data_IF_845856719652
#
_entry.id   IF_845856719652
#
_cell.length_a   1.000
_cell.length_b   1.000
_cell.length_c   1.000
_cell.angle_alpha   90.00
_cell.angle_beta   90.00
_cell.angle_gamma   90.00
#
_symmetry.space_group_name_H-M   'P 1'
#
loop_
_entity.id
_entity.type
_entity.pdbx_description
1 polymer ?
#
# COMPACT_ATOMS: atom_id res chain seq x y z
N UNK A 1 37.79 17.80 9.93
CA UNK A 1 36.77 18.88 9.79
C UNK A 1 35.68 18.56 10.11
N UNK A 2 34.66 18.95 10.93
CA UNK A 2 33.46 19.00 10.76
C UNK A 2 32.53 20.15 10.45
N UNK A 3 32.05 20.59 9.38
CA UNK A 3 30.93 21.90 9.07
C UNK A 3 30.25 21.05 9.91
N UNK A 4 29.87 21.89 11.09
CA UNK A 4 28.36 22.06 11.81
C UNK A 4 27.41 22.90 11.01
N UNK A 5 26.67 22.34 10.36
CA UNK A 5 25.22 23.12 9.46
C UNK A 5 24.25 24.06 11.07
N UNK A 6 24.70 25.20 10.55
CA UNK A 6 23.80 26.01 10.54
C UNK A 6 22.27 25.88 10.86
N UNK A 7 21.72 25.86 12.48
CA UNK A 7 20.67 25.89 11.85
C UNK A 7 19.97 27.20 11.99
N UNK A 8 19.20 27.34 10.55
CA UNK A 8 18.82 28.91 11.13
C UNK A 8 17.21 28.76 11.29
N UNK A 9 17.09 29.46 11.84
CA UNK A 9 15.60 29.90 13.18
C UNK A 9 14.83 30.34 12.25
N UNK A 10 13.65 29.49 12.04
CA UNK A 10 12.02 30.22 11.17
C UNK A 10 12.30 30.89 10.54
N UNK A 11 12.28 30.79 9.15
CA UNK A 11 11.85 31.01 7.84
C UNK A 11 10.47 30.62 7.89
N UNK A 12 9.33 31.82 8.06
CA UNK A 12 8.12 31.51 7.96
C UNK A 12 8.02 32.01 6.66
N UNK A 13 7.01 30.59 5.85
CA UNK A 13 7.06 30.63 4.13
C UNK A 13 5.95 31.58 4.32
N UNK A 14 6.09 32.51 3.53
CA UNK A 14 5.60 33.56 3.30
C UNK A 14 4.13 33.71 2.71
N UNK A 15 4.60 32.54 1.62
CA UNK A 15 3.10 33.08 0.71
C UNK A 15 2.73 31.52 0.25
N UNK A 16 1.16 31.86 0.10
CA UNK A 16 0.82 30.29 -0.02
C UNK A 16 1.19 29.51 -1.76
N UNK A 17 0.81 30.88 -2.68
CA UNK A 17 1.37 30.30 -3.97
C UNK A 17 3.01 29.94 -4.42
N UNK A 18 3.63 29.97 -3.41
CA UNK A 18 5.30 29.75 -3.68
C UNK A 18 5.22 28.02 -4.17
N UNK A 19 6.00 27.59 -4.77
CA UNK A 19 6.00 26.34 -5.47
C UNK A 19 7.05 25.50 -4.88
N UNK A 20 7.00 24.34 -4.45
CA UNK A 20 7.50 23.49 -4.23
C UNK A 20 8.03 22.38 -4.64
N UNK A 21 8.86 22.14 -4.75
CA UNK A 21 9.81 21.01 -5.39
C UNK A 21 9.73 19.63 -4.46
N UNK A 22 9.18 18.69 -4.97
CA UNK A 22 9.44 17.27 -3.79
C UNK A 22 10.14 16.50 -4.23
N UNK A 23 11.08 15.75 -3.45
CA UNK A 23 12.53 15.39 -3.96
C UNK A 23 12.63 14.19 -3.15
N UNK A 24 12.64 12.77 -3.51
CA UNK A 24 13.26 11.89 -2.43
C UNK A 24 14.74 11.23 -2.87
N UNK A 25 15.21 11.50 -1.48
CA UNK A 25 17.08 11.57 -0.82
C UNK A 25 17.05 10.14 -0.43
N UNK A 26 18.05 9.74 -0.88
CA UNK A 26 18.81 8.61 -0.55
C UNK A 26 19.49 9.09 1.10
N UNK A 27 19.49 7.57 1.46
CA UNK A 27 20.31 8.05 2.99
C UNK A 27 21.57 8.89 3.52
N UNK A 28 22.42 8.80 2.00
CA UNK A 28 23.32 10.20 1.79
C UNK A 28 22.92 11.40 1.81
N UNK A 29 21.47 11.82 1.35
CA UNK A 29 21.03 13.07 0.46
C UNK A 29 22.18 13.30 -0.42
N UNK A 30 22.84 12.60 -1.18
CA UNK A 30 23.56 12.88 -2.34
C UNK A 30 22.71 12.63 -3.49
N UNK A 31 22.19 11.93 -3.52
CA UNK A 31 21.30 10.98 -4.87
C UNK A 31 19.90 11.57 -4.34
N UNK A 32 19.34 12.49 -5.72
CA UNK A 32 18.19 12.71 -6.10
C UNK A 32 17.23 12.73 -6.54
N UNK A 33 16.10 12.03 -6.75
CA UNK A 33 14.70 11.66 -8.07
C UNK A 33 14.02 12.66 -7.44
N UNK A 34 13.23 13.53 -8.31
CA UNK A 34 12.17 14.78 -8.61
C UNK A 34 11.35 14.35 -9.01
N UNK A 35 10.14 14.24 -7.44
CA UNK A 35 8.74 13.39 -7.61
C UNK A 35 7.89 14.69 -8.86
N UNK A 36 7.91 15.67 -8.39
CA UNK A 36 6.71 16.61 -8.19
C UNK A 36 6.53 18.55 -7.78
N UNK A 37 5.88 18.99 -8.53
CA UNK A 37 6.08 20.11 -8.27
C UNK A 37 4.98 20.25 -7.47
N UNK A 38 4.44 21.50 -5.97
CA UNK A 38 3.27 21.38 -5.52
C UNK A 38 3.31 22.83 -4.97
N UNK A 39 2.28 23.32 -4.60
CA UNK A 39 2.11 24.66 -3.89
C UNK A 39 2.45 24.51 -2.73
N UNK A 40 2.76 25.52 -1.94
CA UNK A 40 3.10 25.51 -0.36
C UNK A 40 2.16 26.07 0.37
N UNK A 41 0.68 26.10 0.18
CA UNK A 41 -0.20 26.50 0.31
C UNK A 41 -0.94 24.78 0.46
N UNK A 42 -1.00 24.27 -0.63
CA UNK A 42 -1.69 22.72 -0.32
C UNK A 42 -0.66 21.93 0.84
N UNK A 43 0.20 21.70 1.01
CA UNK A 43 1.27 21.48 1.55
C UNK A 43 0.97 21.73 2.92
N UNK A 44 0.89 22.91 3.28
CA UNK A 44 0.39 23.45 4.65
C UNK A 44 -0.92 23.01 5.00
N UNK A 45 -2.39 22.91 4.43
CA UNK A 45 -3.41 22.35 4.54
C UNK A 45 -3.06 20.42 4.84
N UNK A 46 -2.82 20.08 3.65
CA UNK A 46 -3.26 18.46 4.03
C UNK A 46 -1.72 18.07 5.11
N UNK A 47 -0.57 18.65 4.55
CA UNK A 47 0.90 17.84 5.04
C UNK A 47 1.71 19.05 5.94
N UNK A 48 0.55 19.33 7.11
CA UNK A 48 1.41 20.53 8.09
C UNK A 48 2.40 20.08 8.66
N UNK A 49 3.01 19.09 8.63
CA UNK A 49 4.14 18.29 9.40
C UNK A 49 5.40 18.07 8.36
N UNK A 50 5.16 18.67 7.14
CA UNK A 50 5.90 18.74 6.16
C UNK A 50 7.25 19.80 6.46
N UNK A 51 5.93 21.25 6.70
CA UNK A 51 6.37 22.68 6.99
C UNK A 51 7.86 22.47 7.29
N UNK A 52 8.40 21.81 8.24
CA UNK A 52 9.76 22.00 8.64
C UNK A 52 10.67 21.00 7.98
N UNK A 53 10.36 20.53 6.82
CA UNK A 53 11.53 19.89 5.71
C UNK A 53 11.38 19.79 4.49
N UNK A 54 10.64 21.73 4.18
CA UNK A 54 10.89 22.50 3.38
C UNK A 54 12.08 23.66 3.35
N UNK A 55 13.12 22.89 2.95
CA UNK A 55 13.95 24.04 2.99
C UNK A 55 14.15 24.60 1.09
N UNK A 56 15.58 25.68 1.31
CA UNK A 56 15.64 26.43 0.23
C UNK A 56 17.03 25.87 -0.37
N UNK A 57 16.86 25.05 -1.59
CA UNK A 57 17.80 24.30 -2.89
C UNK A 57 18.36 25.62 -3.35
N UNK A 58 19.31 25.44 -2.90
CA UNK A 58 20.66 26.74 -3.40
C UNK A 58 20.73 26.32 -5.19
N UNK A 59 20.81 25.29 -5.78
CA UNK A 59 21.31 24.71 -6.54
C UNK A 59 19.86 25.04 -7.88
N UNK A 60 18.54 24.89 -7.68
CA UNK A 60 17.46 24.86 -8.09
C UNK A 60 16.88 26.26 -7.93
N UNK A 61 17.34 26.94 -6.69
CA UNK A 61 16.80 28.42 -6.16
C UNK A 61 15.70 28.29 -6.23
N UNK A 62 14.95 27.78 -5.34
CA UNK A 62 13.50 27.34 -5.06
C UNK A 62 13.53 26.56 -3.28
N UNK A 63 12.10 26.40 -3.08
CA UNK A 63 11.73 25.72 -2.09
C UNK A 63 11.48 23.98 -2.50
N UNK A 64 12.45 23.24 -1.64
CA UNK A 64 12.26 21.85 -1.82
C UNK A 64 11.58 21.25 -0.74
N UNK A 65 10.72 20.23 -0.54
CA UNK A 65 10.19 19.10 0.53
C UNK A 65 12.05 18.04 0.47
N UNK A 66 12.14 18.18 0.89
CA UNK A 66 12.94 16.79 0.80
C UNK A 66 12.57 15.55 1.59
N UNK A 67 12.38 14.34 1.03
CA UNK A 67 11.57 13.19 1.57
C UNK A 67 13.21 12.34 2.04
N UNK A 68 13.30 11.94 2.97
CA UNK A 68 14.17 10.71 2.91
C UNK A 68 13.68 9.46 2.52
N UNK A 69 14.36 8.27 1.67
CA UNK A 69 13.89 6.84 1.52
C UNK A 69 14.95 6.16 1.57
N UNK A 70 15.21 4.91 2.38
CA UNK A 70 15.94 4.00 2.58
C UNK A 70 16.99 3.78 1.35
N UNK A 71 16.16 3.50 -0.19
CA UNK A 71 17.01 3.34 -1.01
C UNK A 71 16.46 4.19 -2.17
N UNK A 72 17.04 3.98 -3.09
CA UNK A 72 16.40 4.56 -4.23
C UNK A 72 16.44 3.68 -5.73
N UNK A 73 16.13 2.21 -5.23
CA UNK A 73 16.14 1.02 -6.13
C UNK A 73 14.76 0.75 -5.90
N UNK A 74 14.08 1.14 -7.14
CA UNK A 74 12.67 0.74 -7.35
C UNK A 74 11.85 2.58 -7.61
N UNK A 75 12.54 3.46 -6.41
CA UNK A 75 11.73 4.26 -6.36
C UNK A 75 11.13 5.42 -7.64
N UNK A 76 10.96 4.71 -8.41
CA UNK A 76 10.46 5.25 -9.63
C UNK A 76 9.29 4.65 -10.03
N UNK A 77 9.12 3.19 -9.07
CA UNK A 77 8.18 2.67 -9.52
C UNK A 77 7.39 2.85 -8.56
N UNK A 78 7.89 2.83 -7.09
CA UNK A 78 6.76 3.20 -5.95
C UNK A 78 6.64 4.27 -5.39
N UNK A 79 7.25 5.18 -4.64
CA UNK A 79 7.61 6.24 -4.00
C UNK A 79 7.33 7.63 -5.30
N UNK A 80 7.99 7.66 -6.10
CA UNK A 80 7.60 8.48 -6.60
C UNK A 80 6.04 8.84 -7.52
N UNK A 81 5.54 6.78 -7.93
CA UNK A 81 4.47 7.14 -8.31
C UNK A 81 2.87 7.08 -7.54
N UNK A 82 3.32 6.65 -6.10
CA UNK A 82 2.59 7.13 -5.19
C UNK A 82 2.18 8.66 -4.26
N UNK A 83 3.25 9.35 -4.65
CA UNK A 83 3.73 10.60 -4.65
C UNK A 83 3.14 11.09 -5.66
N UNK A 84 3.39 11.37 -6.52
CA UNK A 84 2.93 12.12 -7.75
C UNK A 84 1.01 12.05 -7.58
N UNK A 85 0.70 10.67 -7.54
CA UNK A 85 -0.97 10.71 -7.84
C UNK A 85 -1.74 11.08 -5.95
N UNK A 86 -0.69 10.49 -5.35
CA UNK A 86 -1.68 11.52 -3.61
C UNK A 86 -1.51 13.23 -4.06
N UNK A 87 -0.73 13.61 -4.66
CA UNK A 87 -0.24 15.59 -5.05
C UNK A 87 -1.15 15.56 -6.26
N UNK A 88 -1.63 14.76 -7.15
CA UNK A 88 -2.70 15.25 -8.14
C UNK A 88 -3.68 15.18 -7.29
N UNK A 89 -4.44 13.69 -6.13
CA UNK A 89 -5.30 13.93 -6.25
C UNK A 89 -6.02 15.30 -5.01
N UNK A 90 -4.79 15.37 -4.52
CA UNK A 90 -4.82 16.68 -3.25
C UNK A 90 -5.22 18.22 -4.17
N UNK A 91 -4.20 18.00 -5.34
CA UNK A 91 -4.65 19.59 -6.40
C UNK A 91 -6.06 19.37 -7.06
N UNK A 92 -6.43 18.32 -7.20
CA UNK A 92 -8.39 18.11 -7.72
C UNK A 92 -9.20 18.27 -6.48
N UNK A 93 -8.88 17.86 -5.47
CA UNK A 93 -9.76 18.52 -4.49
C UNK A 93 -9.98 19.59 -4.20
N UNK A 94 -8.78 20.67 -4.08
CA UNK A 94 -8.75 21.91 -3.79
C UNK A 94 -9.58 22.39 -4.81
N UNK A 95 -9.42 22.20 -6.26
CA UNK A 95 -9.82 22.64 -7.20
C UNK A 95 -11.49 22.55 -6.98
N UNK A 96 -12.20 21.45 -7.10
CA UNK A 96 -13.40 21.23 -6.75
C UNK A 96 -13.98 21.13 -5.42
N UNK A 97 -13.72 21.94 -4.40
CA UNK A 97 -13.68 22.19 -2.90
C UNK A 97 -14.22 21.27 -2.26
N UNK A 98 -14.14 19.89 -2.42
CA UNK A 98 -13.77 18.65 -1.65
C UNK A 98 -13.30 18.73 -0.24
N UNK A 99 -13.94 18.14 0.50
CA UNK A 99 -13.49 17.93 2.10
C UNK A 99 -12.16 16.77 1.72
N UNK A 100 -11.25 17.10 2.39
CA UNK A 100 -10.03 16.28 2.32
C UNK A 100 -10.41 15.41 3.80
N UNK A 101 -11.74 15.37 4.89
CA UNK A 101 -11.86 14.43 5.59
C UNK A 101 -12.18 12.93 5.25
N UNK A 102 -11.97 12.59 3.76
CA UNK A 102 -11.54 11.15 3.17
C UNK A 102 -10.35 11.31 2.72
N UNK A 103 -9.54 10.57 2.75
CA UNK A 103 -8.63 9.87 1.80
C UNK A 103 -9.10 9.09 0.45
N UNK A 104 -8.18 9.64 -0.70
CA UNK A 104 -8.26 9.16 -1.97
C UNK A 104 -8.72 7.96 -2.37
N UNK A 105 -9.95 7.29 -2.88
CA UNK A 105 -10.70 5.89 -2.94
C UNK A 105 -9.59 5.46 -3.97
N UNK A 106 -9.01 4.37 -4.19
CA UNK A 106 -8.01 3.14 -4.39
C UNK A 106 -9.00 2.25 -5.05
N UNK A 107 -8.64 1.80 -6.56
CA UNK A 107 -9.66 0.94 -7.25
C UNK A 107 -8.55 -0.15 -7.32
N UNK A 108 -7.82 -0.47 -7.21
CA UNK A 108 -6.83 -1.75 -6.85
C UNK A 108 -6.03 -1.61 -5.57
N UNK A 109 -5.32 -2.72 -5.79
CA UNK A 109 -4.61 -3.49 -4.28
C UNK A 109 -3.86 -2.46 -4.65
N UNK A 110 -2.88 -2.21 -5.99
CA UNK A 110 -2.08 -1.61 -6.11
C UNK A 110 -1.84 -0.32 -5.69
N UNK A 111 -3.33 0.20 -6.22
CA UNK A 111 -3.07 2.15 -5.75
C UNK A 111 -3.30 2.12 -4.20
N UNK A 112 -4.09 1.29 -3.61
CA UNK A 112 -3.77 1.21 -1.95
C UNK A 112 -2.79 1.20 -1.59
N UNK A 113 -1.30 0.00 -2.32
CA UNK A 113 -0.13 0.04 -1.69
C UNK A 113 0.47 1.25 -1.84
N UNK A 114 0.34 2.00 -2.88
CA UNK A 114 0.50 3.41 -3.07
C UNK A 114 0.34 4.31 -2.55
N UNK A 115 -1.08 4.96 -2.33
CA UNK A 115 -1.48 5.26 -1.70
C UNK A 115 -1.04 4.96 0.15
N UNK A 116 -0.94 3.85 0.73
CA UNK A 116 -0.40 3.77 2.09
C UNK A 116 0.65 4.08 2.37
N UNK A 117 2.25 3.71 0.90
CA UNK A 117 3.22 4.00 1.11
C UNK A 117 3.55 6.00 0.93
N UNK A 118 2.76 6.71 0.19
CA UNK A 118 2.54 7.85 0.23
C UNK A 118 2.32 8.80 1.84
N UNK A 119 1.09 8.26 2.59
CA UNK A 119 0.85 8.38 3.44
C UNK A 119 1.74 8.16 4.62
N UNK A 120 2.77 7.14 4.71
CA UNK A 120 4.02 6.84 5.18
C UNK A 120 5.07 7.55 5.27
N UNK A 121 5.24 8.23 3.88
CA UNK A 121 6.81 9.38 3.37
C UNK A 121 6.35 10.30 3.79
N UNK A 122 4.69 10.80 3.95
CA UNK A 122 4.47 12.48 4.28
C UNK A 122 4.30 12.35 6.11
N UNK A 123 4.59 11.16 6.41
CA UNK A 123 4.10 10.84 8.18
C UNK A 123 2.61 11.16 8.87
N UNK A 124 1.91 11.07 7.94
CA UNK A 124 0.41 10.81 8.29
C UNK A 124 -0.04 9.39 8.94
N UNK A 125 0.55 9.30 9.61
CA UNK A 125 0.93 7.77 10.44
C UNK A 125 -0.65 7.22 10.70
N UNK A 126 -1.50 8.13 11.27
CA UNK A 126 -3.00 7.76 11.58
C UNK A 126 -3.77 7.13 10.49
N UNK A 127 -3.95 7.95 9.73
CA UNK A 127 -4.53 7.92 7.99
C UNK A 127 -3.64 6.69 7.27
N UNK A 128 -2.52 6.48 7.36
CA UNK A 128 -1.86 4.88 7.05
C UNK A 128 -2.57 3.99 7.98
N UNK A 129 -2.50 3.76 9.31
CA UNK A 129 -2.54 2.88 10.13
C UNK A 129 -4.64 2.83 10.03
N UNK A 130 -4.96 3.48 9.44
CA UNK A 130 -6.66 3.18 9.04
C UNK A 130 -6.92 2.08 7.73
N UNK A 131 -6.03 2.81 7.16
CA UNK A 131 -6.09 2.81 5.31
C UNK A 131 -5.34 0.87 5.11
N UNK A 132 -4.37 0.83 5.99
CA UNK A 132 -3.30 -0.65 6.05
C UNK A 132 -4.25 -1.64 6.34
N UNK A 133 -5.17 -1.87 7.31
CA UNK A 133 -6.02 -3.25 7.22
C UNK A 133 -6.95 -3.13 6.41
N UNK A 134 -7.87 -2.00 5.48
CA UNK A 134 -8.38 -2.45 4.46
C UNK A 134 -7.52 -3.01 3.17
N UNK A 135 -6.15 -2.51 2.53
CA UNK A 135 -5.44 -3.19 2.07
C UNK A 135 -5.07 -4.37 1.88
N UNK A 136 -4.51 -4.44 3.16
CA UNK A 136 -4.13 -5.84 3.69
C UNK A 136 -5.87 -6.89 3.58
N UNK A 137 -7.20 -6.26 3.33
CA UNK A 137 -8.87 -7.32 3.24
C UNK A 137 -8.51 -7.53 1.90
N UNK A 138 -8.36 -6.15 1.39
CA UNK A 138 -8.91 -6.96 -0.04
C UNK A 138 -7.44 -7.62 -0.74
N UNK A 139 -6.24 -7.93 -0.50
CA UNK A 139 -5.53 -8.83 -0.95
C UNK A 139 -5.96 -10.20 -0.64
N UNK A 140 -6.86 -10.35 0.60
CA UNK A 140 -7.15 -11.35 0.95
C UNK A 140 -7.83 -12.04 -0.18
N UNK A 141 -8.76 -10.90 -0.98
CA UNK A 141 -10.22 -11.24 -1.66
C UNK A 141 -10.04 -11.46 -3.08
N UNK A 142 -9.28 -10.65 -3.29
CA UNK A 142 -9.09 -10.17 -4.98
C UNK A 142 -7.77 -11.31 -5.59
N UNK A 143 -7.72 -11.50 -6.91
CA UNK A 143 -6.52 -12.75 -6.96
C UNK A 143 -5.42 -10.30 -7.77
N UNK A 144 -3.93 -11.40 -7.18
CA UNK A 144 -3.13 -10.04 -7.53
C UNK A 144 -2.95 -10.26 -8.73
N UNK A 145 -2.63 -9.15 -9.17
CA UNK A 145 -2.08 -9.14 -10.56
C UNK A 145 -0.15 -9.14 -10.60
N UNK A 146 -0.06 -9.42 -11.58
CA UNK A 146 1.87 -9.08 -11.37
C UNK A 146 2.06 -7.67 -10.99
N UNK A 147 1.18 -6.78 -11.18
CA UNK A 147 2.01 -4.86 -11.00
C UNK A 147 1.60 -5.36 -9.56
N UNK A 148 0.47 -5.75 -9.09
CA UNK A 148 0.54 -5.83 -7.50
C UNK A 148 1.46 -6.70 -6.50
N UNK A 149 1.52 -7.93 -7.29
CA UNK A 149 2.91 -8.04 -6.41
C UNK A 149 4.02 -7.40 -6.17
N UNK A 150 4.83 -6.91 -7.83
CA UNK A 150 5.68 -6.19 -7.77
C UNK A 150 5.56 -5.03 -6.61
N UNK A 151 4.77 -4.19 -6.51
CA UNK A 151 4.62 -3.15 -5.88
C UNK A 151 4.22 -3.53 -4.28
N UNK A 152 3.73 -4.20 -3.71
CA UNK A 152 4.04 -5.29 -2.68
C UNK A 152 5.10 -5.44 -2.07
N UNK A 153 5.72 -6.26 -2.92
CA UNK A 153 7.06 -6.22 -2.90
C UNK A 153 8.58 -5.43 -2.74
N UNK A 154 8.67 -4.95 -3.87
CA UNK A 154 9.15 -3.48 -4.06
C UNK A 154 9.15 -2.57 -2.50
N UNK A 155 7.38 -2.62 -2.40
CA UNK A 155 7.78 -1.13 -1.27
C UNK A 155 7.53 -1.80 0.26
N UNK A 156 8.06 -2.94 0.69
CA UNK A 156 8.07 -3.48 1.47
C UNK A 156 9.20 -4.20 2.30
N UNK A 157 9.82 -5.14 0.99
CA UNK A 157 11.01 -5.95 1.18
C UNK A 157 11.97 -5.43 2.05
N UNK A 158 12.19 -4.59 2.30
CA UNK A 158 13.51 -3.69 3.28
C UNK A 158 12.59 -3.05 4.74
N UNK A 159 11.60 -2.89 4.62
CA UNK A 159 10.74 -2.31 6.08
C UNK A 159 10.35 -3.60 7.24
N UNK A 160 10.14 -2.42 8.67
CA UNK A 160 9.27 -3.46 9.42
C UNK A 160 8.36 -4.07 9.46
N UNK A 161 7.70 -4.05 7.89
CA UNK A 161 6.19 -4.56 7.82
C UNK A 161 6.34 -6.22 7.10
N UNK A 162 7.48 -5.73 6.09
CA UNK A 162 8.01 -6.69 5.63
C UNK A 162 7.17 -8.44 5.39
N UNK A 163 7.49 -8.77 6.91
CA UNK A 163 6.98 -10.42 7.62
C UNK A 163 5.34 -10.31 6.88
N UNK A 164 4.42 -9.27 7.60
CA UNK A 164 3.06 -9.16 7.26
C UNK A 164 2.80 -9.01 6.07
N UNK A 165 3.26 -8.36 5.51
CA UNK A 165 3.04 -7.97 3.88
C UNK A 165 3.41 -9.31 2.56
N UNK A 166 4.78 -9.84 3.25
CA UNK A 166 4.88 -10.85 2.35
C UNK A 166 3.92 -12.05 2.64
N UNK A 167 3.67 -12.37 4.04
CA UNK A 167 3.03 -13.30 4.08
C UNK A 167 1.47 -13.24 3.52
N UNK A 168 0.42 -11.72 3.77
CA UNK A 168 -0.83 -12.25 2.91
C UNK A 168 -0.57 -12.31 1.62
N UNK A 169 0.31 -11.47 0.67
CA UNK A 169 0.66 -11.73 -0.39
C UNK A 169 0.94 -13.41 -0.59
N UNK A 170 1.87 -14.10 -0.20
CA UNK A 170 1.80 -15.35 -0.52
C UNK A 170 0.40 -16.27 0.14
N UNK A 171 -0.03 -15.77 0.77
CA UNK A 171 -1.52 -16.53 1.10
C UNK A 171 -2.52 -16.13 0.29
N UNK A 172 -2.52 -15.38 -0.51
CA UNK A 172 -3.36 -14.89 -1.56
C UNK A 172 -2.91 -16.11 -2.48
N UNK A 173 -1.08 -15.71 -3.27
CA UNK A 173 -0.91 -16.77 -4.26
C UNK A 173 -1.15 -18.31 -4.38
N UNK A 174 -1.22 -18.34 -2.52
CA UNK A 174 -1.18 -20.27 -2.68
C UNK A 174 -2.66 -20.43 -2.77
N UNK A 175 -3.64 -19.65 -2.45
CA UNK A 175 -5.23 -19.70 -2.69
C UNK A 175 -5.77 -19.84 -3.97
N UNK A 176 -5.19 -18.80 -4.81
CA UNK A 176 -5.70 -18.80 -5.88
C UNK A 176 -4.78 -19.85 -6.83
N UNK A 177 -3.72 -20.39 -6.78
CA UNK A 177 -3.15 -21.49 -7.41
C UNK A 177 -4.24 -22.58 -6.59
N UNK A 178 -4.47 -22.31 -5.51
CA UNK A 178 -5.41 -24.25 -5.38
C UNK A 178 -6.72 -24.35 -5.81
N UNK A 179 -7.59 -22.93 -5.80
CA UNK A 179 -8.77 -22.57 -6.06
C UNK A 179 -9.39 -21.69 -6.90
N UNK A 180 -8.17 -21.67 -8.14
CA UNK A 180 -8.69 -20.71 -8.50
C UNK A 180 -7.35 -20.75 -10.10
N UNK A 181 -7.61 -20.10 -11.82
CA UNK A 181 -6.35 -20.42 -12.00
C UNK A 181 -6.57 -18.48 -12.43
N UNK A 182 -4.97 -18.74 -11.44
CA UNK A 182 -4.27 -16.86 -11.60
C UNK A 182 -4.02 -16.50 -12.99
N UNK A 183 -4.75 -16.07 -13.50
CA UNK A 183 -4.44 -15.46 -15.25
C UNK A 183 -3.13 -15.27 -15.46
N UNK A 184 -2.25 -14.80 -14.34
CA UNK A 184 -0.79 -14.25 -14.26
C UNK A 184 0.05 -15.26 -13.57
N UNK A 185 -0.41 -16.43 -13.30
CA UNK A 185 0.53 -17.36 -12.42
C UNK A 185 1.89 -17.32 -12.79
N UNK A 186 1.97 -17.44 -14.49
CA UNK A 186 3.63 -17.70 -15.13
C UNK A 186 4.11 -16.33 -14.53
N UNK A 187 4.23 -15.27 -14.52
CA UNK A 187 4.63 -13.58 -14.86
C UNK A 187 5.07 -13.55 -13.44
N UNK A 188 3.72 -14.01 -12.27
CA UNK A 188 3.92 -13.52 -11.09
C UNK A 188 5.34 -14.93 -10.68
N UNK A 189 5.26 -15.71 -10.85
CA UNK A 189 5.69 -16.92 -10.62
C UNK A 189 7.87 -16.46 -10.99
N UNK A 190 7.30 -16.27 -12.47
CA UNK A 190 8.68 -15.66 -13.04
C UNK A 190 9.36 -14.35 -12.04
N UNK A 191 8.49 -13.13 -11.74
CA UNK A 191 9.16 -11.97 -11.10
C UNK A 191 9.47 -12.59 -9.18
N UNK A 192 8.90 -13.65 -8.87
CA UNK A 192 9.05 -14.16 -7.56
C UNK A 192 10.45 -14.60 -7.71
N UNK A 193 10.74 -15.49 -8.83
CA UNK A 193 11.92 -15.99 -8.91
C UNK A 193 13.08 -15.20 -9.46
N UNK A 194 12.91 -14.21 -10.01
CA UNK A 194 14.03 -13.75 -10.02
C UNK A 194 14.70 -12.61 -8.86
N UNK A 195 13.73 -12.02 -8.29
CA UNK A 195 13.65 -11.35 -7.08
C UNK A 195 14.29 -11.96 -5.74
N UNK A 196 14.18 -13.68 -5.76
CA UNK A 196 14.64 -14.11 -4.60
C UNK A 196 16.23 -14.49 -5.54
N UNK A 197 16.08 -14.65 -6.25
CA UNK A 197 18.23 -14.92 -6.89
C UNK A 197 18.68 -13.56 -5.97
N UNK A 198 17.93 -12.56 -6.08
CA UNK A 198 18.86 -11.52 -5.07
C UNK A 198 18.91 -11.66 -3.50
N UNK A 199 17.76 -12.93 -2.86
CA UNK A 199 18.33 -12.82 -1.41
C UNK A 199 19.18 -13.92 -1.56
N UNK A 200 19.60 -14.45 -0.26
CA UNK A 200 20.08 -14.97 0.77
C UNK A 200 19.54 -16.41 0.94
N UNK A 201 20.54 -17.87 0.61
CA UNK A 201 19.51 -19.13 0.41
C UNK A 201 18.18 -19.32 1.60
N UNK A 202 18.53 -18.32 3.11
CA UNK A 202 18.24 -19.02 4.01
C UNK A 202 16.54 -18.23 3.80
N UNK A 203 16.07 -16.86 3.40
CA UNK A 203 15.39 -16.03 2.65
C UNK A 203 14.68 -16.23 1.97
N UNK A 204 15.66 -17.20 1.03
CA UNK A 204 14.96 -17.89 -0.26
C UNK A 204 14.44 -18.99 0.40
N UNK A 205 14.54 -20.39 0.94
CA UNK A 205 14.04 -21.12 1.97
C UNK A 205 12.87 -20.59 2.95
N UNK A 206 12.69 -19.84 3.10
CA UNK A 206 11.67 -19.46 4.19
C UNK A 206 11.17 -18.72 3.37
N UNK A 207 10.79 -17.81 2.19
CA UNK A 207 9.49 -17.52 1.53
C UNK A 207 8.96 -18.77 0.85
N UNK A 208 9.64 -19.55 0.11
CA UNK A 208 9.10 -20.85 -0.52
C UNK A 208 8.75 -21.90 0.68
N UNK A 209 9.40 -21.96 1.72
CA UNK A 209 8.11 -22.70 3.02
C UNK A 209 7.54 -21.76 3.21
N UNK A 210 7.26 -20.51 3.34
CA UNK A 210 5.64 -20.00 3.95
C UNK A 210 4.84 -19.91 2.77
N UNK A 211 5.08 -20.24 1.49
CA UNK A 211 4.31 -20.19 0.49
C UNK A 211 3.92 -22.04 0.05
N UNK A 212 4.72 -22.96 0.77
CA UNK A 212 4.40 -24.33 0.77
C UNK A 212 3.16 -24.68 1.88
N UNK A 213 3.69 -23.74 2.86
CA UNK A 213 2.67 -24.05 4.17
C UNK A 213 1.44 -23.55 3.97
N UNK A 214 1.41 -22.46 3.34
CA UNK A 214 -0.17 -22.04 2.77
C UNK A 214 -0.89 -22.90 1.88
N UNK A 215 0.10 -22.69 0.89
CA UNK A 215 -0.48 -24.01 0.08
C UNK A 215 -1.38 -24.98 0.72
N UNK A 216 -0.64 -25.92 1.35
CA UNK A 216 -0.86 -27.19 2.11
C UNK A 216 -1.89 -26.81 2.79
N UNK A 217 -2.49 -25.96 3.49
CA UNK A 217 -3.10 -25.44 4.55
C UNK A 217 -4.57 -25.23 3.55
N UNK A 218 -4.59 -24.51 2.43
CA UNK A 218 -5.60 -24.56 1.55
C UNK A 218 -6.02 -25.75 0.66
N UNK A 219 -5.28 -26.90 0.75
CA UNK A 219 -5.28 -28.34 -0.03
C UNK A 219 -6.25 -28.77 1.30
N UNK A 220 -5.62 -28.99 2.61
CA UNK A 220 -6.65 -29.57 3.32
C UNK A 220 -8.07 -29.09 3.68
N UNK A 221 -8.00 -27.79 3.86
CA UNK A 221 -9.81 -26.69 3.70
C UNK A 221 -9.86 -27.09 2.52
N UNK A 222 -9.25 -27.66 1.72
CA UNK A 222 -10.42 -27.27 0.23
C UNK A 222 -10.64 -29.01 0.29
N UNK A 223 -9.85 -30.16 0.36
CA UNK A 223 -10.29 -31.30 0.94
C UNK A 223 -11.61 -31.81 2.20
N UNK A 224 -11.11 -30.73 3.14
CA UNK A 224 -12.56 -30.62 4.14
C UNK A 224 -13.42 -30.27 4.07
N UNK A 225 -13.56 -29.12 3.27
CA UNK A 225 -14.28 -28.36 2.67
C UNK A 225 -15.75 -29.19 1.68
N UNK A 226 -14.45 -29.80 0.72
CA UNK A 226 -15.33 -30.50 -0.25
C UNK A 226 -15.49 -31.94 0.23
N UNK A 227 -15.21 -32.28 1.15
CA UNK A 227 -15.55 -33.43 1.64
C UNK A 227 -16.55 -33.22 2.58
N UNK A 228 -16.69 -31.92 3.50
CA UNK A 228 -17.66 -31.28 4.25
C UNK A 228 -18.68 -30.78 3.24
N UNK A 229 -19.13 -30.35 1.92
CA UNK A 229 -19.85 -30.09 0.89
C UNK A 229 -20.57 -31.54 0.77
N UNK A 230 -19.46 -32.81 0.20
CA UNK A 230 -20.13 -33.78 -0.06
C UNK A 230 -20.73 -34.42 0.80
N UNK A 231 -20.27 -34.33 2.33
CA UNK A 231 -20.93 -35.53 3.21
C UNK A 231 -22.24 -34.60 3.28
N UNK A 232 -22.43 -33.30 3.52
CA UNK A 232 -23.64 -32.40 3.08
C UNK A 232 -24.51 -32.65 1.98
N UNK A 233 -24.06 -32.98 1.08
CA UNK A 233 -24.15 -33.25 -0.49
C UNK A 233 -24.97 -34.68 -0.09
N UNK A 234 -24.19 -35.40 0.02
CA UNK A 234 -24.83 -36.97 0.88
C UNK A 234 -26.05 -36.99 1.42
N UNK A 235 -25.51 -36.24 2.87
CA UNK A 235 -26.95 -36.22 3.61
C UNK A 235 -27.90 -34.81 3.04
N UNK A 236 -27.41 -34.41 2.35
CA UNK A 236 -28.50 -33.45 1.68
C UNK A 236 -29.15 -33.98 0.90
N UNK A 237 -28.68 -35.40 -0.10
CA UNK A 237 -29.18 -36.16 -0.50
C UNK A 237 -30.18 -37.18 0.35
N UNK A 238 -30.06 -37.53 0.93
CA UNK A 238 -30.99 -38.35 2.15
C UNK A 238 -32.08 -37.73 2.50
N UNK A 239 -32.06 -36.12 2.67
CA UNK A 239 -32.91 -35.35 3.55
C UNK A 239 -33.57 -34.12 2.07
N UNK A 240 -33.25 -34.74 1.32
CA UNK A 240 -34.28 -33.88 -0.51
C UNK A 240 -35.12 -34.84 -0.13
N UNK A 241 -35.04 -35.75 -0.51
CA UNK A 241 -36.18 -36.85 -0.73
C UNK A 241 -37.06 -36.91 1.00
N UNK A 242 -36.77 -35.80 1.39
CA UNK A 242 -37.72 -35.68 2.57
C UNK A 242 -38.27 -33.71 2.98
N UNK A 243 -37.38 -33.18 2.38
CA UNK A 243 -37.80 -31.73 2.58
C UNK A 243 -38.06 -30.45 1.36
N UNK A 244 -38.88 -30.59 0.39
CA UNK A 244 -39.69 -29.71 -0.43
C UNK A 244 -40.14 -28.37 0.19
N UNK A 245 -39.97 -28.38 1.59
CA UNK A 245 -40.74 -27.29 1.66
C UNK A 245 -39.85 -25.77 2.28
N UNK A 246 -40.18 -25.20 1.49
CA UNK A 246 -40.29 -23.28 2.14
C UNK A 246 -39.10 -22.85 2.17
N UNK A 247 -38.53 -21.57 1.37
CA UNK A 247 -38.55 -19.97 1.36
C UNK A 247 -36.88 -19.79 2.03
N UNK A 248 -36.29 -18.79 1.25
CA UNK A 248 -36.47 -17.85 0.88
C UNK A 248 -35.48 -16.48 1.69
N UNK A 249 -34.59 -16.20 1.22
CA UNK A 249 -33.66 -15.60 2.39
C UNK A 249 -33.53 -13.84 1.75
N UNK A 250 -33.34 -12.75 2.13
CA UNK A 250 -32.68 -11.31 1.72
C UNK A 250 -31.34 -10.94 2.25
N UNK A 251 -30.65 -10.14 1.33
CA UNK A 251 -29.54 -9.01 1.16
C UNK A 251 -28.98 -8.57 1.90
N UNK A 252 -27.77 -7.93 1.37
CA UNK A 252 -26.80 -7.46 3.12
C UNK A 252 -26.54 -6.12 3.11
N UNK A 253 -25.87 -5.58 3.98
CA UNK A 253 -25.34 -4.58 4.54
C UNK A 253 -24.61 -3.50 3.91
N UNK A 254 -24.26 -2.21 4.27
CA UNK A 254 -23.62 -1.25 3.72
C UNK A 254 -22.53 -0.62 4.83
N UNK A 255 -21.33 -0.50 5.12
CA UNK A 255 -20.98 0.83 6.65
C UNK A 255 -19.87 1.65 6.28
N UNK A 256 -20.19 2.74 7.04
CA UNK A 256 -19.94 3.93 6.93
C UNK A 256 -18.55 4.48 7.73
N UNK A 257 -17.36 5.03 7.40
CA UNK A 257 -16.67 5.51 8.69
C UNK A 257 -16.59 6.54 9.20
N UNK A 258 -16.04 7.07 10.73
CA UNK A 258 -16.39 8.47 10.87
C UNK A 258 -14.94 8.17 11.08
N UNK A 259 -14.29 9.99 10.57
CA UNK A 259 -12.93 10.79 10.53
C UNK A 259 -13.37 11.74 12.05
N UNK A 260 -13.03 11.57 13.42
CA UNK A 260 -12.89 12.20 13.79
C UNK A 260 -12.28 13.97 13.77
N UNK A 261 -12.99 14.89 13.39
CA UNK A 261 -11.84 16.00 13.50
C UNK A 261 -11.70 16.47 14.68
N UNK A 262 -10.52 16.31 15.00
CA UNK A 262 -9.88 16.97 16.19
C UNK A 262 -9.27 18.74 16.36
N UNK A 263 -10.31 19.70 16.51
CA UNK A 263 -10.11 20.92 16.68
C UNK A 263 -9.24 21.19 17.72
N UNK A 264 -8.13 21.46 18.04
CA UNK A 264 -7.49 22.30 19.35
C UNK A 264 -7.70 23.88 18.93
N UNK A 265 -8.21 24.42 20.24
CA UNK A 265 -8.27 25.53 20.56
C UNK A 265 -6.88 26.25 21.11
#
# INVERSE_FOLDING_TARGET
MCTMGIVLTGHHFAHRDELVHVELHDATFRDRVFVTTITAGLLKVYVPFAEDRIIMDQVLGGWALSIYVPSLEHVAHIEVLALRWLFQQMTSIVTHTLNWNCLPAHASVGQGVLLYRALQLLYLDDAAQTLRPQVMYEIKLKPLSMTDVQRIWWAFQYTEEWGEWLNVMLRNLAYFNVYSDLSDGSYIRLFIETEMLQLTPAEQDYIEGLYRYHKEEFRKEGFAGTAKAYVKWALGLVKWENRDLHREYPAPFTVRCNLAVARRR
#
